data_IF_235523104238
#
_entry.id   IF_235523104238
#
_cell.length_a   1.000
_cell.length_b   1.000
_cell.length_c   1.000
_cell.angle_alpha   90.00
_cell.angle_beta   90.00
_cell.angle_gamma   90.00
#
_symmetry.space_group_name_H-M   'P 1'
#
loop_
_entity.id
_entity.type
_entity.pdbx_description
1 polymer ?
#
# COMPACT_ATOMS: atom_id res chain seq x y z
N UNK A 1 -32.62 -42.00 -21.24
CA UNK A 1 -31.18 -41.93 -20.78
C UNK A 1 -30.20 -41.12 -21.10
N UNK A 2 -30.06 -41.15 -23.22
CA UNK A 2 -29.11 -40.05 -23.83
C UNK A 2 -29.75 -38.92 -23.24
N UNK A 3 -30.83 -38.62 -23.06
CA UNK A 3 -31.37 -37.29 -23.67
C UNK A 3 -31.23 -36.39 -22.11
N UNK A 4 -31.19 -37.43 -21.27
CA UNK A 4 -31.31 -36.88 -19.99
C UNK A 4 -29.44 -36.11 -19.58
N UNK A 5 -28.70 -37.07 -19.89
CA UNK A 5 -27.18 -36.57 -19.75
C UNK A 5 -26.61 -35.51 -20.80
N UNK A 6 -27.34 -35.15 -21.39
CA UNK A 6 -27.33 -34.18 -22.24
C UNK A 6 -27.88 -32.89 -22.11
N UNK A 7 -28.93 -33.16 -21.42
CA UNK A 7 -30.06 -32.12 -20.72
C UNK A 7 -28.79 -31.57 -19.57
N UNK A 8 -28.66 -32.55 -18.77
CA UNK A 8 -27.76 -31.76 -17.48
C UNK A 8 -26.07 -31.76 -17.88
N UNK A 9 -25.78 -31.59 -18.70
CA UNK A 9 -24.00 -31.16 -19.76
C UNK A 9 -24.30 -30.10 -20.71
N UNK A 10 -25.90 -29.14 -21.11
CA UNK A 10 -26.33 -28.32 -21.05
C UNK A 10 -26.03 -27.12 -20.03
N UNK A 11 -26.66 -27.73 -18.56
CA UNK A 11 -27.34 -26.84 -17.65
C UNK A 11 -25.44 -26.60 -16.92
N UNK A 12 -24.92 -27.71 -17.22
CA UNK A 12 -23.61 -27.68 -16.46
C UNK A 12 -22.59 -26.44 -17.29
N UNK A 13 -22.62 -26.41 -18.61
CA UNK A 13 -21.59 -25.61 -19.50
C UNK A 13 -22.32 -24.31 -19.64
N UNK A 14 -23.69 -24.06 -19.33
CA UNK A 14 -24.31 -23.15 -19.06
C UNK A 14 -23.51 -22.13 -17.46
N UNK A 15 -23.87 -23.03 -16.21
CA UNK A 15 -23.51 -22.20 -15.64
C UNK A 15 -21.61 -22.26 -15.48
N UNK A 16 -21.03 -22.73 -15.92
CA UNK A 16 -19.38 -22.42 -15.79
C UNK A 16 -19.25 -21.01 -16.81
N UNK A 17 -20.20 -20.90 -17.58
CA UNK A 17 -20.41 -19.54 -19.07
C UNK A 17 -20.29 -18.51 -17.36
N UNK A 18 -21.51 -18.85 -17.13
CA UNK A 18 -22.35 -17.33 -16.21
C UNK A 18 -21.13 -17.24 -15.06
N UNK A 19 -20.67 -18.36 -14.91
CA UNK A 19 -19.19 -17.88 -13.84
C UNK A 19 -18.14 -17.52 -14.13
N UNK A 20 -17.63 -17.72 -15.66
CA UNK A 20 -17.10 -16.82 -16.31
C UNK A 20 -17.30 -15.38 -17.03
N UNK A 21 -18.49 -15.14 -17.02
CA UNK A 21 -18.89 -13.77 -17.35
C UNK A 21 -19.02 -13.41 -16.27
N UNK A 22 -19.31 -13.77 -14.80
CA UNK A 22 -19.30 -13.02 -13.52
C UNK A 22 -17.92 -12.28 -13.31
N UNK A 23 -17.23 -13.44 -13.13
CA UNK A 23 -15.78 -13.14 -13.29
C UNK A 23 -15.31 -12.19 -13.88
N UNK A 24 -15.05 -12.30 -15.16
CA UNK A 24 -15.03 -11.48 -16.06
C UNK A 24 -15.40 -10.25 -15.63
N UNK A 25 -16.85 -9.29 -15.05
CA UNK A 25 -17.14 -8.53 -14.81
C UNK A 25 -16.98 -8.09 -14.02
N UNK A 26 -16.86 -8.37 -12.59
CA UNK A 26 -15.61 -8.25 -11.47
C UNK A 26 -14.41 -7.69 -11.56
N UNK A 27 -13.54 -8.30 -12.41
CA UNK A 27 -12.37 -7.81 -12.85
C UNK A 27 -12.39 -6.16 -13.51
N UNK A 28 -13.16 -6.28 -14.33
CA UNK A 28 -13.48 -5.31 -15.25
C UNK A 28 -13.87 -4.21 -14.38
N UNK A 29 -14.77 -4.18 -13.44
CA UNK A 29 -15.11 -3.31 -12.54
C UNK A 29 -14.37 -3.06 -11.50
N UNK A 30 -13.55 -3.62 -10.86
CA UNK A 30 -12.34 -3.58 -10.47
C UNK A 30 -12.72 -3.78 -8.64
N UNK A 31 -13.91 -4.65 -9.08
CA UNK A 31 -14.24 -5.06 -7.60
C UNK A 31 -13.93 -6.44 -6.95
N UNK A 32 -12.89 -6.83 -8.41
CA UNK A 32 -12.25 -8.39 -7.76
C UNK A 32 -10.42 -8.09 -7.76
N UNK A 33 -10.15 -7.35 -6.31
CA UNK A 33 -8.46 -7.26 -6.23
C UNK A 33 -8.03 -8.61 -6.31
N UNK A 34 -6.60 -8.71 -6.22
CA UNK A 34 -5.84 -10.49 -5.52
C UNK A 34 -6.38 -10.04 -3.96
N UNK A 35 -5.60 -8.98 -3.60
CA UNK A 35 -6.16 -8.70 -2.07
C UNK A 35 -7.71 -9.28 -1.39
N UNK A 36 -8.21 -9.29 -2.36
CA UNK A 36 -9.95 -9.74 -1.65
C UNK A 36 -9.95 -11.07 -1.85
N UNK A 37 -9.56 -11.50 -3.07
CA UNK A 37 -9.52 -12.55 -3.06
C UNK A 37 -8.36 -13.49 -2.36
N UNK A 38 -7.61 -13.22 -2.09
CA UNK A 38 -6.50 -14.18 -1.19
C UNK A 38 -7.56 -14.04 0.83
N UNK A 39 -8.16 -12.77 0.67
CA UNK A 39 -9.20 -12.45 2.26
C UNK A 39 -10.14 -13.51 1.91
N UNK A 40 -10.91 -13.67 0.86
CA UNK A 40 -11.86 -14.49 0.57
C UNK A 40 -11.09 -16.16 0.68
N UNK A 41 -10.24 -16.54 0.18
CA UNK A 41 -9.84 -17.60 0.49
C UNK A 41 -9.28 -18.28 1.69
N UNK A 42 -8.94 -17.19 2.71
CA UNK A 42 -8.56 -17.26 3.99
C UNK A 42 -9.60 -17.51 4.89
N UNK A 43 -11.15 -16.25 4.66
CA UNK A 43 -11.77 -16.76 4.83
C UNK A 43 -12.94 -17.98 4.81
N UNK A 44 -12.89 -18.73 3.53
CA UNK A 44 -13.31 -19.88 3.30
C UNK A 44 -12.00 -20.88 3.69
N UNK A 45 -10.54 -20.85 4.13
CA UNK A 45 -10.03 -22.08 4.18
C UNK A 45 -10.06 -22.46 5.39
N UNK A 46 -10.79 -21.33 6.44
CA UNK A 46 -11.23 -21.59 7.70
C UNK A 46 -12.22 -22.89 7.76
N UNK A 47 -12.39 -23.66 8.20
CA UNK A 47 -13.56 -24.75 8.36
C UNK A 47 -14.43 -24.43 9.34
N UNK A 48 -15.39 -24.90 9.47
CA UNK A 48 -16.39 -24.69 10.78
C UNK A 48 -15.56 -25.38 11.96
N UNK A 49 -15.22 -26.56 11.67
CA UNK A 49 -14.66 -27.29 12.75
C UNK A 49 -13.37 -26.11 13.20
N UNK A 50 -12.30 -26.26 12.21
CA UNK A 50 -11.14 -25.10 12.95
C UNK A 50 -11.35 -23.40 13.58
N UNK A 51 -12.35 -22.95 13.10
CA UNK A 51 -13.08 -21.99 13.34
C UNK A 51 -13.49 -22.49 15.32
N UNK A 52 -14.18 -23.37 15.39
CA UNK A 52 -15.28 -23.74 16.76
C UNK A 52 -13.53 -24.22 17.86
N UNK A 53 -12.89 -24.84 17.29
CA UNK A 53 -11.82 -25.01 17.76
C UNK A 53 -11.08 -24.05 18.12
N UNK A 54 -10.64 -23.24 17.62
CA UNK A 54 -10.05 -21.84 17.55
C UNK A 54 -11.10 -21.17 18.90
N UNK A 55 -12.00 -21.19 18.94
CA UNK A 55 -13.10 -20.25 20.00
C UNK A 55 -13.14 -21.09 21.16
N UNK A 56 -13.22 -22.62 20.88
CA UNK A 56 -12.93 -23.45 22.24
C UNK A 56 -11.71 -23.27 22.97
N UNK A 57 -11.04 -23.18 22.01
CA UNK A 57 -9.47 -23.10 22.79
C UNK A 57 -9.61 -21.65 23.40
N UNK A 58 -9.49 -20.53 22.73
CA UNK A 58 -9.71 -19.12 23.42
C UNK A 58 -10.65 -18.91 24.82
N UNK A 59 -11.81 -19.52 24.37
CA UNK A 59 -12.30 -19.83 25.37
C UNK A 59 -12.34 -20.26 27.14
N UNK A 60 -11.64 -21.62 26.62
CA UNK A 60 -11.00 -22.39 27.10
C UNK A 60 -9.54 -21.69 28.16
N UNK A 61 -8.80 -20.70 27.10
CA UNK A 61 -7.53 -19.81 27.99
C UNK A 61 -8.57 -19.06 28.49
N UNK A 62 -9.77 -18.04 28.43
CA UNK A 62 -10.17 -16.87 28.96
C UNK A 62 -10.48 -17.32 29.84
N UNK A 63 -10.93 -18.68 30.16
CA UNK A 63 -11.68 -19.12 31.75
C UNK A 63 -10.58 -19.55 32.46
N UNK A 64 -9.55 -20.55 32.17
CA UNK A 64 -8.26 -20.86 32.76
C UNK A 64 -7.73 -18.79 33.34
N UNK A 65 -7.89 -18.20 32.36
CA UNK A 65 -7.28 -17.17 32.91
C UNK A 65 -8.17 -16.13 33.96
N UNK A 66 -9.48 -16.39 33.87
CA UNK A 66 -10.38 -15.90 35.02
C UNK A 66 -10.78 -16.52 36.48
N UNK A 67 -10.10 -18.10 35.95
CA UNK A 67 -10.32 -18.95 37.41
C UNK A 67 -8.60 -18.93 37.33
N UNK A 68 -7.62 -18.30 37.04
CA UNK A 68 -6.15 -18.20 37.56
C UNK A 68 -6.45 -16.77 38.54
N UNK A 69 -7.14 -16.13 37.82
CA UNK A 69 -7.43 -14.81 38.68
C UNK A 69 -8.21 -14.61 39.78
N UNK A 70 -9.51 -15.17 39.73
CA UNK A 70 -10.00 -15.73 40.83
C UNK A 70 -9.38 -16.18 42.00
N UNK A 71 -8.25 -17.39 41.53
CA UNK A 71 -7.57 -17.92 42.94
C UNK A 71 -6.40 -17.14 42.93
N UNK A 72 -5.77 -16.35 42.41
CA UNK A 72 -4.88 -15.08 42.93
C UNK A 72 -5.52 -14.23 43.20
N UNK A 73 -7.33 -13.72 43.40
CA UNK A 73 -7.21 -13.17 44.56
C UNK A 73 -7.34 -14.09 45.68
N UNK A 74 -6.87 -12.93 46.90
CA UNK A 74 -6.61 -13.67 48.42
C UNK A 74 -8.27 -14.10 48.67
N UNK A 75 -8.48 -15.53 49.11
CA UNK A 75 -10.07 -15.96 49.56
C UNK A 75 -9.95 -15.92 50.61
N UNK A 76 -8.57 -15.10 51.61
CA UNK A 76 -8.76 -14.73 52.96
C UNK A 76 -9.27 -13.27 52.82
N UNK A 77 -10.23 -13.10 53.79
CA UNK A 77 -10.66 -11.80 54.00
C UNK A 77 -9.37 -10.50 54.29
N UNK A 78 -9.37 -9.96 53.53
CA UNK A 78 -7.90 -8.74 53.16
C UNK A 78 -7.84 -8.17 54.44
N UNK A 79 -6.68 -8.44 55.21
CA UNK A 79 -6.87 -8.26 56.51
C UNK A 79 -6.99 -6.58 56.86
N UNK A 80 -6.67 -5.39 55.73
CA UNK A 80 -6.78 -4.30 55.48
C UNK A 80 -8.76 -3.84 54.62
N UNK A 81 -9.00 -4.90 54.47
CA UNK A 81 -10.52 -4.80 54.37
C UNK A 81 -11.69 -4.92 55.15
N UNK A 82 -11.03 -4.98 56.17
CA UNK A 82 -11.96 -5.42 57.51
C UNK A 82 -11.61 -6.50 58.18
N UNK A 83 -10.53 -6.71 58.88
CA UNK A 83 -10.41 -7.51 60.21
C UNK A 83 -11.62 -8.20 61.13
N UNK A 84 -12.14 -9.41 60.53
CA UNK A 84 -13.16 -10.07 61.10
C UNK A 84 -13.63 -9.09 62.33
N UNK A 85 -14.47 -8.75 62.80
CA UNK A 85 -15.36 -8.30 63.97
C UNK A 85 -14.93 -9.12 64.96
N UNK A 86 -13.65 -8.06 65.76
CA UNK A 86 -12.91 -8.85 66.97
C UNK A 86 -11.46 -9.07 66.83
N UNK A 87 -10.48 -8.01 66.16
CA UNK A 87 -9.35 -7.94 66.29
C UNK A 87 -9.07 -7.15 67.17
N UNK A 88 -8.31 -7.34 68.21
CA UNK A 88 -7.99 -6.46 68.92
C UNK A 88 -7.04 -5.25 68.31
N UNK A 89 -7.59 -3.83 69.00
CA UNK A 89 -7.17 -2.45 68.14
C UNK A 89 -8.08 -2.13 67.07
N UNK A 90 -8.78 -2.98 65.99
CA UNK A 90 -9.51 -2.10 64.85
C UNK A 90 -10.56 -1.51 65.87
N UNK A 91 -10.93 0.35 65.54
CA UNK A 91 -11.94 0.65 66.35
C UNK A 91 -12.77 0.46 65.34
N UNK A 92 -14.22 0.35 65.46
CA UNK A 92 -15.26 -0.78 64.52
C UNK A 92 -15.87 1.01 64.26
N UNK A 93 -15.60 1.34 62.68
CA UNK A 93 -16.14 2.38 62.37
C UNK A 93 -17.66 2.32 62.59
N UNK A 94 -17.86 3.38 63.19
CA UNK A 94 -19.44 4.01 63.06
C UNK A 94 -20.25 3.68 61.60
N UNK A 95 -21.36 3.49 62.40
CA UNK A 95 -22.39 3.31 61.08
C UNK A 95 -22.45 4.45 60.20
N UNK A 96 -22.34 6.00 60.69
CA UNK A 96 -21.91 7.40 59.26
C UNK A 96 -20.71 7.26 58.88
N UNK A 97 -19.61 6.80 59.36
CA UNK A 97 -17.98 6.79 58.81
C UNK A 97 -18.00 6.10 57.71
N UNK A 98 -19.03 4.62 57.81
CA UNK A 98 -19.24 3.53 56.52
C UNK A 98 -19.71 4.07 55.47
N UNK A 99 -20.88 4.95 55.95
CA UNK A 99 -21.75 5.38 54.68
C UNK A 99 -21.00 6.91 53.77
N UNK A 100 -20.25 7.25 54.42
CA UNK A 100 -19.12 8.40 54.33
C UNK A 100 -17.96 7.63 52.82
N UNK A 101 -17.49 6.91 54.02
CA UNK A 101 -16.41 5.88 53.13
C UNK A 101 -17.20 5.63 51.94
N UNK A 102 -18.04 5.03 52.19
CA UNK A 102 -18.68 4.09 50.61
C UNK A 102 -19.56 5.49 49.69
N UNK A 103 -19.59 6.78 50.13
CA UNK A 103 -20.03 7.82 49.31
C UNK A 103 -18.28 8.23 48.52
N UNK A 104 -17.30 8.41 49.33
CA UNK A 104 -16.31 9.07 48.60
C UNK A 104 -15.76 8.07 47.33
N UNK A 105 -15.69 6.86 47.77
CA UNK A 105 -15.54 5.72 46.92
C UNK A 105 -16.27 5.50 45.53
N UNK A 106 -17.90 5.56 45.98
CA UNK A 106 -18.62 6.61 44.80
C UNK A 106 -18.26 7.47 43.79
N UNK A 107 -18.12 8.48 44.87
CA UNK A 107 -17.69 9.68 44.25
C UNK A 107 -16.23 9.42 43.06
N UNK A 108 -15.39 9.03 43.77
CA UNK A 108 -13.15 8.67 43.11
C UNK A 108 -13.95 7.63 42.07
N UNK A 109 -15.43 6.51 41.78
CA UNK A 109 -14.92 5.76 40.92
C UNK A 109 -16.16 6.43 39.77
N UNK A 110 -17.11 7.34 40.09
CA UNK A 110 -17.01 8.04 39.20
C UNK A 110 -16.35 9.25 38.30
N UNK A 111 -15.26 10.10 39.09
CA UNK A 111 -14.17 10.68 38.41
C UNK A 111 -13.54 9.75 37.38
N UNK A 112 -13.11 8.78 38.10
CA UNK A 112 -12.25 7.72 37.10
C UNK A 112 -13.21 7.17 35.59
N UNK A 113 -14.62 6.99 35.77
CA UNK A 113 -15.49 6.76 34.92
C UNK A 113 -15.13 8.03 33.55
N UNK A 114 -15.43 9.19 34.32
CA UNK A 114 -15.91 10.44 33.59
C UNK A 114 -14.30 10.37 32.89
N UNK A 115 -13.27 10.64 33.62
CA UNK A 115 -11.96 10.65 33.27
C UNK A 115 -11.74 9.94 31.35
N UNK A 116 -12.02 8.29 32.31
CA UNK A 116 -11.90 7.40 31.09
C UNK A 116 -12.58 7.42 30.15
N UNK A 117 -13.91 7.56 29.99
CA UNK A 117 -14.82 8.71 28.89
C UNK A 117 -14.27 8.93 28.18
N UNK A 118 -13.29 10.36 28.72
CA UNK A 118 -12.74 11.61 27.92
C UNK A 118 -11.63 11.03 26.77
N UNK A 119 -11.07 9.97 27.26
CA UNK A 119 -9.60 9.54 27.18
C UNK A 119 -10.39 8.48 26.36
N UNK A 120 -11.12 7.69 26.02
CA UNK A 120 -12.12 7.30 24.80
C UNK A 120 -12.34 8.07 23.97
N UNK A 121 -13.42 8.83 24.23
CA UNK A 121 -13.33 10.46 23.36
C UNK A 121 -12.75 10.64 22.63
N UNK A 122 -11.55 11.12 23.04
CA UNK A 122 -10.03 11.95 22.31
C UNK A 122 -9.66 11.03 21.64
N UNK A 123 -9.03 9.56 21.80
CA UNK A 123 -9.05 8.92 21.07
C UNK A 123 -9.62 8.27 19.79
N UNK A 124 -10.87 8.32 20.19
CA UNK A 124 -11.82 8.39 19.12
C UNK A 124 -11.59 9.42 17.76
N UNK A 125 -11.44 10.44 18.55
CA UNK A 125 -11.04 11.61 17.42
C UNK A 125 -10.02 11.56 17.10
N UNK A 126 -9.07 11.42 17.32
CA UNK A 126 -7.62 11.49 16.80
C UNK A 126 -7.71 10.19 15.96
N UNK A 127 -8.40 9.18 16.30
CA UNK A 127 -8.22 8.28 14.88
C UNK A 127 -9.09 8.27 13.92
N UNK A 128 -10.42 9.36 14.26
CA UNK A 128 -11.06 9.67 13.39
C UNK A 128 -10.28 10.61 11.78
N UNK A 129 -9.47 10.96 12.91
CA UNK A 129 -8.86 12.53 11.99
C UNK A 129 -7.58 11.49 11.12
N UNK A 130 -6.74 10.73 12.10
CA UNK A 130 -5.55 9.60 10.92
C UNK A 130 -6.45 9.11 10.24
N UNK A 131 -7.62 8.55 9.94
CA UNK A 131 -8.49 7.81 8.94
C UNK A 131 -7.92 8.67 7.83
N UNK A 132 -8.92 10.04 8.00
CA UNK A 132 -8.97 10.60 7.20
C UNK A 132 -8.05 11.13 6.12
N UNK A 133 -6.66 11.48 7.17
CA UNK A 133 -5.21 12.02 6.63
C UNK A 133 -5.15 10.59 5.38
N UNK A 134 -5.09 9.44 6.57
CA UNK A 134 -4.62 8.30 5.44
C UNK A 134 -5.80 7.95 4.07
N UNK A 135 -6.38 8.01 4.17
CA UNK A 135 -7.58 8.09 3.09
C UNK A 135 -7.33 9.17 2.01
N UNK A 136 -6.82 10.54 2.65
CA UNK A 136 -6.14 12.00 1.66
C UNK A 136 -4.87 10.83 0.80
N UNK A 137 -4.03 10.82 1.81
CA UNK A 137 -2.69 9.82 1.11
C UNK A 137 -3.18 8.51 0.25
N UNK A 138 -4.00 8.34 0.60
CA UNK A 138 -4.25 7.40 -0.66
C UNK A 138 -4.92 7.73 -1.51
N UNK A 139 -5.78 8.69 -1.76
CA UNK A 139 -6.53 9.38 -2.90
C UNK A 139 -5.33 10.33 -3.99
N UNK A 140 -4.50 11.03 -3.26
CA UNK A 140 -3.16 11.66 -3.99
C UNK A 140 -2.33 10.49 -4.51
N UNK A 141 -1.85 9.31 -3.45
CA UNK A 141 -1.15 8.38 -4.46
C UNK A 141 -1.42 7.61 -5.47
N UNK A 142 -2.49 7.57 -5.76
CA UNK A 142 -3.66 6.68 -6.54
C UNK A 142 -3.87 7.99 -7.61
N UNK A 143 -3.73 9.23 -7.72
CA UNK A 143 -3.72 10.40 -8.69
C UNK A 143 -2.16 10.25 -9.40
N UNK A 144 -1.22 10.24 -8.70
CA UNK A 144 0.22 9.90 -8.78
C UNK A 144 0.46 9.06 -9.92
N UNK A 145 -0.14 7.72 -9.45
CA UNK A 145 -0.03 6.67 -10.33
C UNK A 145 -0.80 6.84 -11.30
N UNK A 146 -1.59 7.42 -11.51
CA UNK A 146 -2.58 7.38 -12.90
C UNK A 146 -2.03 8.09 -13.79
N UNK A 147 -1.22 9.27 -12.91
CA UNK A 147 -0.45 10.32 -13.80
C UNK A 147 0.77 9.77 -14.52
N UNK A 148 1.68 9.07 -13.28
CA UNK A 148 2.42 8.36 -13.66
C UNK A 148 2.61 7.16 -15.19
N UNK A 149 1.03 6.67 -14.99
CA UNK A 149 1.30 5.14 -16.08
C UNK A 149 0.35 5.95 -17.22
N UNK A 150 -0.35 7.03 -16.93
CA UNK A 150 -0.39 8.08 -18.34
C UNK A 150 0.96 8.28 -18.93
N UNK A 151 1.90 8.13 -18.25
CA UNK A 151 3.30 9.39 -18.73
C UNK A 151 4.50 7.92 -19.19
N UNK A 152 4.20 6.98 -18.76
CA UNK A 152 4.90 5.37 -19.08
C UNK A 152 4.39 4.67 -20.43
N UNK A 153 2.96 5.28 -20.41
CA UNK A 153 2.21 4.86 -22.04
C UNK A 153 2.49 5.67 -23.16
N UNK A 154 2.92 6.83 -22.51
CA UNK A 154 3.25 8.10 -23.79
C UNK A 154 5.16 7.36 -23.84
N UNK A 155 5.55 7.02 -23.28
CA UNK A 155 6.66 6.88 -23.91
C UNK A 155 6.77 5.81 -24.44
N UNK A 156 6.12 4.57 -23.65
CA UNK A 156 5.95 2.94 -24.79
C UNK A 156 5.48 3.55 -25.86
N UNK A 157 4.33 4.41 -26.45
CA UNK A 157 3.84 4.46 -27.83
C UNK A 157 4.82 5.04 -28.60
N UNK A 158 5.88 6.05 -27.93
CA UNK A 158 6.99 6.95 -28.16
C UNK A 158 8.01 6.22 -29.09
N UNK A 159 7.84 5.20 -27.95
CA UNK A 159 9.24 3.84 -28.71
C UNK A 159 9.16 3.51 -29.63
N UNK A 160 7.97 2.69 -29.34
CA UNK A 160 7.25 1.76 -29.93
C UNK A 160 6.96 2.03 -31.13
N UNK A 161 6.89 3.48 -31.61
CA UNK A 161 6.27 4.30 -32.75
C UNK A 161 7.53 3.52 -34.24
N UNK A 162 7.17 3.71 -35.60
CA UNK A 162 7.53 3.00 -36.23
C UNK A 162 8.43 4.29 -36.72
N UNK A 163 8.02 5.53 -36.32
CA UNK A 163 8.98 6.90 -36.81
C UNK A 163 10.19 6.56 -35.44
N UNK A 164 10.21 6.07 -34.32
CA UNK A 164 10.95 6.03 -33.72
C UNK A 164 12.15 4.91 -33.81
N UNK A 165 11.92 3.79 -33.89
CA UNK A 165 12.85 2.69 -34.66
C UNK A 165 13.53 2.97 -36.05
N UNK A 166 12.89 3.64 -37.15
CA UNK A 166 13.62 4.50 -38.07
C UNK A 166 14.56 5.24 -37.72
N UNK A 167 14.30 6.45 -36.83
CA UNK A 167 15.36 7.74 -36.83
C UNK A 167 16.00 7.24 -35.71
N UNK A 168 15.71 5.86 -34.64
CA UNK A 168 16.96 5.16 -34.65
C UNK A 168 17.83 4.27 -35.23
N UNK A 169 17.61 3.62 -36.21
CA UNK A 169 18.45 3.35 -36.96
C UNK A 169 18.93 4.06 -37.92
N UNK A 170 18.76 5.35 -37.99
CA UNK A 170 19.60 6.10 -39.04
C UNK A 170 20.69 6.69 -37.55
N UNK A 171 20.28 7.43 -36.74
CA UNK A 171 21.04 7.14 -35.64
C UNK A 171 22.46 6.62 -35.33
N UNK A 172 21.76 5.12 -35.21
CA UNK A 172 23.05 3.95 -34.80
C UNK A 172 23.69 4.01 -35.89
N UNK A 173 23.27 3.98 -37.42
CA UNK A 173 24.41 4.28 -38.37
C UNK A 173 25.13 5.51 -38.90
N UNK A 174 25.10 6.33 -37.61
CA UNK A 174 25.98 7.53 -38.17
C UNK A 174 27.04 7.08 -36.52
N UNK A 175 28.23 8.16 -37.20
CA UNK A 175 29.72 8.29 -35.92
C UNK A 175 28.98 8.72 -34.93
N UNK A 176 29.73 9.07 -34.01
CA UNK A 176 29.59 9.93 -32.96
C UNK A 176 29.43 11.18 -32.81
N UNK A 177 30.15 11.70 -33.79
CA UNK A 177 30.13 13.48 -33.69
C UNK A 177 29.07 13.79 -34.50
N UNK A 178 28.55 13.36 -36.06
CA UNK A 178 27.46 13.80 -36.28
C UNK A 178 25.99 13.40 -35.71
N UNK A 179 26.04 12.17 -34.99
CA UNK A 179 24.61 11.88 -33.95
C UNK A 179 24.95 12.50 -33.16
N UNK A 180 25.77 13.25 -31.60
CA UNK A 180 26.16 13.99 -30.87
C UNK A 180 25.56 15.52 -31.42
N UNK A 181 25.32 15.59 -32.86
CA UNK A 181 25.20 17.08 -33.43
C UNK A 181 23.75 17.31 -33.38
N UNK A 182 23.67 15.80 -34.05
CA UNK A 182 21.93 15.90 -34.49
C UNK A 182 20.86 15.58 -32.95
N UNK A 183 21.60 15.04 -31.62
CA UNK A 183 20.76 14.87 -30.32
C UNK A 183 20.77 16.68 -29.88
N UNK A 184 22.01 17.30 -30.19
CA UNK A 184 22.01 19.01 -29.39
C UNK A 184 21.04 19.14 -30.57
N UNK A 185 20.87 19.11 -31.87
CA UNK A 185 19.51 19.96 -32.38
C UNK A 185 18.32 19.55 -31.52
N UNK A 186 17.90 18.36 -31.30
CA UNK A 186 16.75 17.58 -30.80
C UNK A 186 16.40 18.41 -28.95
N UNK A 187 17.74 18.62 -28.51
CA UNK A 187 17.44 19.32 -27.85
C UNK A 187 17.81 20.62 -27.59
N UNK A 188 17.84 21.28 -28.15
CA UNK A 188 17.47 22.60 -29.08
C UNK A 188 16.10 22.94 -29.24
N UNK A 189 15.56 21.43 -29.29
CA UNK A 189 13.95 22.37 -29.76
C UNK A 189 13.67 22.29 -31.31
N UNK A 190 15.05 22.09 -32.00
CA UNK A 190 14.64 22.53 -33.77
C UNK A 190 14.49 21.33 -34.15
N UNK A 191 13.03 21.37 -34.77
CA UNK A 191 12.19 20.72 -35.31
C UNK A 191 12.30 21.21 -36.97
N UNK A 192 12.40 19.91 -37.63
CA UNK A 192 12.01 19.95 -39.18
C UNK A 192 11.63 21.03 -39.74
N UNK A 193 10.65 21.28 -39.23
CA UNK A 193 10.18 22.64 -39.57
C UNK A 193 9.92 23.75 -39.70
N UNK A 194 11.39 23.68 -38.51
CA UNK A 194 11.60 25.25 -38.21
C UNK A 194 10.93 26.16 -37.11
N UNK A 195 9.54 25.25 -36.59
CA UNK A 195 8.61 26.22 -35.35
C UNK A 195 9.00 25.04 -34.50
N UNK A 196 10.16 25.36 -33.45
CA UNK A 196 10.26 25.25 -32.36
C UNK A 196 9.50 24.97 -31.76
N UNK A 197 8.91 23.68 -31.34
CA UNK A 197 7.92 23.67 -30.53
C UNK A 197 7.87 23.01 -28.97
N UNK A 198 9.01 22.65 -28.82
CA UNK A 198 9.75 21.60 -27.36
C UNK A 198 10.51 22.67 -26.20
N UNK A 199 10.39 22.49 -25.39
CA UNK A 199 10.60 22.98 -24.08
C UNK A 199 12.25 22.04 -24.42
N UNK A 200 13.07 23.17 -23.87
CA UNK A 200 14.34 22.05 -23.73
C UNK A 200 14.54 20.81 -22.72
N UNK A 201 13.47 20.74 -22.02
CA UNK A 201 13.70 19.80 -21.40
C UNK A 201 13.05 18.30 -21.93
N UNK A 202 11.93 18.49 -22.67
CA UNK A 202 11.24 17.66 -23.66
C UNK A 202 12.64 17.05 -24.54
N UNK A 203 13.53 18.12 -25.37
CA UNK A 203 14.31 17.82 -25.84
C UNK A 203 15.62 16.88 -25.58
N UNK A 204 15.89 16.88 -24.32
CA UNK A 204 16.47 16.06 -23.33
C UNK A 204 16.21 14.98 -23.14
N UNK A 205 15.15 14.96 -22.68
CA UNK A 205 13.47 13.96 -22.37
C UNK A 205 14.28 12.96 -23.63
N UNK A 206 13.61 13.03 -25.20
CA UNK A 206 13.85 12.74 -26.21
C UNK A 206 15.19 12.41 -26.24
N UNK A 207 15.97 13.01 -26.21
CA UNK A 207 17.57 12.64 -26.44
C UNK A 207 18.20 11.39 -25.40
N UNK A 208 17.64 11.75 -24.69
CA UNK A 208 18.09 10.29 -23.07
C UNK A 208 17.31 9.06 -23.91
N UNK A 209 15.65 9.12 -24.14
CA UNK A 209 15.22 7.71 -24.90
C UNK A 209 16.23 7.50 -26.34
N UNK A 210 16.77 8.10 -26.93
CA UNK A 210 17.29 7.69 -28.39
C UNK A 210 18.75 7.11 -27.56
N UNK A 211 19.74 7.77 -26.76
CA UNK A 211 20.69 7.28 -26.36
C UNK A 211 20.51 6.09 -26.08
N UNK A 212 19.49 6.04 -24.89
CA UNK A 212 19.32 4.58 -24.23
C UNK A 212 19.10 3.58 -24.99
N UNK A 213 18.21 3.75 -26.12
CA UNK A 213 18.02 2.79 -26.84
C UNK A 213 19.40 2.21 -28.00
N UNK A 214 20.15 3.04 -27.66
CA UNK A 214 21.53 2.16 -28.98
C UNK A 214 22.30 1.51 -28.04
N UNK A 215 22.96 0.58 -28.81
CA UNK A 215 24.11 -0.41 -28.56
C UNK A 215 24.73 0.21 -27.79
N UNK A 216 25.41 -0.54 -26.30
CA UNK A 216 26.04 -0.31 -25.37
C UNK A 216 27.66 0.28 -25.83
N UNK A 217 27.83 0.17 -26.96
CA UNK A 217 29.21 0.44 -27.50
C UNK A 217 29.06 1.23 -28.14
N UNK A 218 28.27 1.71 -28.90
CA UNK A 218 27.95 2.73 -29.87
C UNK A 218 27.39 4.18 -28.59
N UNK A 219 26.52 3.65 -27.82
CA UNK A 219 25.96 5.00 -26.73
C UNK A 219 27.20 5.66 -25.80
N UNK A 220 28.44 4.31 -25.89
CA UNK A 220 29.58 4.74 -25.28
C UNK A 220 30.50 5.92 -25.74
N UNK A 221 30.51 5.39 -27.12
CA UNK A 221 31.04 6.83 -28.02
C UNK A 221 30.50 7.74 -27.89
N UNK A 222 29.15 8.36 -27.77
CA UNK A 222 28.20 8.96 -28.07
C UNK A 222 28.49 10.08 -26.76
N UNK A 223 28.15 9.38 -25.60
CA UNK A 223 28.73 9.56 -24.36
C UNK A 223 30.11 10.37 -24.69
N UNK A 224 31.00 9.98 -24.96
CA UNK A 224 32.37 10.08 -24.86
C UNK A 224 32.95 11.60 -25.79
N UNK A 225 31.41 11.39 -27.24
CA UNK A 225 31.73 12.76 -27.64
C UNK A 225 31.13 13.86 -27.61
N UNK A 226 30.46 13.75 -26.65
CA UNK A 226 29.34 14.76 -25.41
C UNK A 226 30.58 15.34 -24.79
N UNK A 227 30.64 14.25 -23.63
CA UNK A 227 32.07 14.85 -22.76
C UNK A 227 33.14 15.81 -23.26
N UNK A 228 33.84 15.70 -24.56
CA UNK A 228 35.15 16.18 -25.19
C UNK A 228 34.21 17.55 -25.60
N UNK A 229 33.02 18.04 -25.94
CA UNK A 229 32.41 18.91 -26.38
C UNK A 229 31.82 19.43 -25.49
N UNK A 230 30.93 19.32 -24.89
CA UNK A 230 30.19 20.05 -23.10
C UNK A 230 29.99 18.87 -22.20
N UNK A 231 31.22 19.24 -21.17
CA UNK A 231 31.14 17.77 -20.40
C UNK A 231 29.58 18.28 -19.30
N UNK A 232 29.19 19.47 -19.58
CA UNK A 232 28.55 19.34 -18.55
C UNK A 232 26.98 19.22 -18.36
N UNK A 233 26.83 19.28 -19.96
CA UNK A 233 25.40 18.39 -20.88
C UNK A 233 25.80 17.15 -20.70
N UNK A 234 26.77 16.51 -20.91
CA UNK A 234 27.18 15.04 -20.61
C UNK A 234 27.19 14.41 -19.11
N UNK A 235 26.74 15.36 -18.31
CA UNK A 235 26.66 14.70 -16.52
C UNK A 235 25.65 14.77 -16.93
N UNK A 236 24.43 15.65 -16.98
CA UNK A 236 23.56 15.86 -16.89
C UNK A 236 22.41 14.55 -18.08
N UNK A 237 22.82 14.39 -18.97
CA UNK A 237 22.23 13.46 -19.97
C UNK A 237 23.02 11.93 -19.07
N UNK A 238 23.61 11.79 -18.66
CA UNK A 238 24.53 10.68 -17.79
C UNK A 238 23.33 10.45 -16.64
N UNK A 239 22.83 11.52 -15.80
CA UNK A 239 22.23 11.50 -14.81
C UNK A 239 21.10 10.73 -14.50
N UNK A 240 20.48 11.67 -16.19
CA UNK A 240 18.71 11.31 -16.37
C UNK A 240 18.70 9.92 -17.41
N UNK A 241 19.99 9.66 -17.59
CA UNK A 241 19.90 7.81 -18.04
C UNK A 241 20.30 7.15 -16.50
N UNK A 242 20.90 7.74 -15.62
CA UNK A 242 20.66 6.60 -14.53
C UNK A 242 19.43 6.81 -13.76
N UNK A 243 18.50 7.81 -13.70
CA UNK A 243 16.82 7.91 -13.34
C UNK A 243 16.33 6.94 -14.38
N UNK A 244 16.02 7.31 -15.57
CA UNK A 244 15.23 6.08 -16.43
C UNK A 244 15.67 4.89 -15.52
N UNK A 245 16.84 4.14 -15.49
CA UNK A 245 17.03 2.71 -14.98
C UNK A 245 16.35 2.47 -13.71
N UNK A 246 16.97 3.95 -12.36
CA UNK A 246 15.86 3.82 -11.42
C UNK A 246 14.52 4.21 -11.53
N UNK A 247 13.56 3.06 -12.23
CA UNK A 247 12.34 2.97 -12.12
C UNK A 247 12.02 3.00 -10.55
N UNK A 248 11.04 3.38 -9.73
CA UNK A 248 10.83 3.75 -8.55
C UNK A 248 11.33 2.21 -8.14
N UNK A 249 12.39 2.20 -6.69
CA UNK A 249 12.52 1.25 -6.02
C UNK A 249 11.17 0.60 -5.39
N UNK A 250 10.69 -0.43 -6.22
CA UNK A 250 9.77 -1.27 -5.39
C UNK A 250 9.46 -1.03 -4.14
N UNK A 251 8.80 0.02 -2.91
CA UNK A 251 9.39 -0.01 -2.32
C UNK A 251 8.94 -0.96 -0.42
N UNK A 252 8.50 -2.08 -1.65
CA UNK A 252 8.06 -3.81 -0.71
C UNK A 252 9.56 -4.39 -0.97
N UNK A 253 10.36 -4.25 -2.10
CA UNK A 253 12.13 -4.56 -1.94
C UNK A 253 12.95 -4.09 -0.47
N UNK A 254 12.37 -3.19 0.33
CA UNK A 254 12.96 -2.61 1.15
C UNK A 254 12.51 -2.95 2.66
N UNK A 255 11.43 -3.82 3.11
CA UNK A 255 10.37 -4.02 3.73
C UNK A 255 10.95 -5.73 3.98
N UNK A 256 12.05 -6.25 3.98
CA UNK A 256 12.28 -7.38 5.36
C UNK A 256 13.77 -7.56 5.98
#
# INVERSE_FOLDING_TARGET
MKTLWTAIGVVAAANILALLALAGYLTATDRLSISRLEQIRDLLSETETAERARVAREQATADAEAEALLAGLPHGADPELGAPAGTPGAVPLSSPELVAQHTDATRLDRQRIERTRREIDDLTRTLRRERVAIDREREQLEQERRAFELVRGRIEEIEGSAQFRKALSVLAGLKADPAREMLEQIIAGVSADGLGTGDREDGVTRAVLYIDALPDRQRTRLMDSFVERDPELAAELLERLRMKGLGPRDPERQGV
#
